data_IF_080545936650
#
_entry.id   IF_080545936650
#
_cell.length_a   1.000
_cell.length_b   1.000
_cell.length_c   1.000
_cell.angle_alpha   90.00
_cell.angle_beta   90.00
_cell.angle_gamma   90.00
#
_symmetry.space_group_name_H-M   'P 1'
#
loop_
_entity.id
_entity.type
_entity.pdbx_description
1 polymer ?
#
# COMPACT_ATOMS: atom_id res chain seq x y z
N UNK A 1 24.14 14.28 -10.76
CA UNK A 1 23.41 13.22 -10.09
C UNK A 1 21.84 13.63 -10.05
N UNK A 2 21.65 14.57 -9.43
CA UNK A 2 20.24 15.16 -9.31
C UNK A 2 19.84 15.61 -10.79
N UNK A 3 19.82 15.97 -11.76
CA UNK A 3 18.98 16.07 -13.05
C UNK A 3 19.12 14.54 -14.09
N UNK A 4 19.54 13.76 -13.71
CA UNK A 4 19.20 11.92 -14.06
C UNK A 4 18.14 11.79 -13.75
N UNK A 5 18.12 11.97 -11.85
CA UNK A 5 17.30 11.46 -11.22
C UNK A 5 16.13 12.00 -11.44
N UNK A 6 15.60 13.13 -11.72
CA UNK A 6 14.25 14.04 -12.16
C UNK A 6 14.07 13.44 -13.67
N UNK A 7 14.80 13.36 -14.57
CA UNK A 7 14.33 12.88 -15.81
C UNK A 7 13.93 11.72 -15.67
N UNK A 8 14.36 10.05 -15.00
CA UNK A 8 14.35 9.02 -14.51
C UNK A 8 12.65 9.17 -13.54
N UNK A 9 12.32 9.65 -12.79
CA UNK A 9 11.48 10.24 -11.46
C UNK A 9 9.97 11.05 -13.31
N UNK A 10 10.41 11.79 -13.56
CA UNK A 10 9.32 11.95 -14.65
C UNK A 10 8.93 10.98 -15.83
N UNK A 11 10.10 10.21 -16.16
CA UNK A 11 9.60 9.50 -17.09
C UNK A 11 8.80 8.29 -16.75
N UNK A 12 9.18 7.62 -15.30
CA UNK A 12 8.35 6.22 -14.71
C UNK A 12 6.82 7.06 -14.38
N UNK A 13 7.06 8.11 -13.74
CA UNK A 13 5.58 8.97 -13.62
C UNK A 13 4.83 9.21 -14.38
N UNK A 14 4.96 9.54 -15.60
CA UNK A 14 4.02 9.16 -17.32
C UNK A 14 4.26 7.79 -17.48
N UNK A 15 4.63 6.84 -17.40
CA UNK A 15 4.57 5.45 -17.16
C UNK A 15 3.27 5.28 -16.44
N UNK A 16 3.37 5.33 -14.91
CA UNK A 16 2.44 4.54 -14.37
C UNK A 16 1.38 5.30 -14.62
N UNK A 17 0.95 6.38 -14.54
CA UNK A 17 -0.28 7.31 -14.84
C UNK A 17 -0.50 6.86 -16.40
N UNK A 18 -0.16 6.62 -17.61
CA UNK A 18 -0.55 5.85 -18.32
C UNK A 18 -0.76 4.38 -18.55
N UNK A 19 -0.38 3.60 -17.49
CA UNK A 19 -0.64 2.38 -17.21
C UNK A 19 -2.06 2.24 -16.96
N UNK A 20 -2.81 1.32 -17.54
CA UNK A 20 -4.00 0.89 -17.47
C UNK A 20 -4.23 -0.59 -16.30
N UNK A 21 -3.45 -1.15 -15.62
CA UNK A 21 -3.53 -1.55 -14.79
C UNK A 21 -3.15 -0.67 -13.34
N UNK A 22 -2.65 0.10 -13.46
CA UNK A 22 -1.96 1.13 -12.19
C UNK A 22 -3.67 2.10 -11.79
N UNK A 23 -4.29 2.50 -13.15
CA UNK A 23 -5.67 2.87 -13.49
C UNK A 23 -6.28 1.99 -12.96
N UNK A 24 -6.66 0.86 -13.01
CA UNK A 24 -7.93 0.14 -12.31
C UNK A 24 -7.26 -0.37 -10.61
N UNK A 25 -6.28 -0.65 -10.36
CA UNK A 25 -5.61 -0.79 -9.24
C UNK A 25 -5.97 0.45 -7.92
N UNK A 26 -6.05 1.91 -8.61
CA UNK A 26 -6.63 3.33 -8.26
C UNK A 26 -7.98 2.54 -7.55
N UNK A 27 -8.85 2.53 -9.29
CA UNK A 27 -10.19 2.17 -8.84
C UNK A 27 -10.44 1.57 -7.72
N UNK A 28 -9.73 0.16 -7.80
CA UNK A 28 -10.23 -0.66 -7.02
C UNK A 28 -9.93 -0.33 -5.85
N UNK A 29 -8.60 0.01 -5.51
CA UNK A 29 -8.56 0.57 -4.33
C UNK A 29 -9.20 1.64 -3.79
N UNK A 30 -9.17 3.14 -4.47
CA UNK A 30 -10.15 4.14 -3.65
C UNK A 30 -11.77 3.67 -3.81
N UNK A 31 -12.01 3.43 -5.01
CA UNK A 31 -13.77 2.80 -5.14
C UNK A 31 -14.12 1.31 -4.45
N UNK A 32 -13.56 0.40 -4.46
CA UNK A 32 -13.48 -0.49 -4.03
C UNK A 32 -14.02 -0.69 -2.45
N UNK A 33 -12.61 -0.31 -2.01
CA UNK A 33 -12.69 0.12 -0.24
C UNK A 33 -13.84 0.88 -0.09
N UNK A 34 -14.34 2.21 -0.48
CA UNK A 34 -15.04 2.69 -0.51
C UNK A 34 -16.40 2.59 -0.17
N UNK A 35 -16.62 1.27 -1.18
CA UNK A 35 -18.33 0.76 -1.58
C UNK A 35 -18.05 -0.44 -0.75
N UNK A 36 -17.10 -1.16 -0.18
CA UNK A 36 -17.40 -1.99 0.63
C UNK A 36 -17.61 -1.69 2.03
N UNK A 37 -16.88 -1.13 2.44
CA UNK A 37 -17.06 -0.17 3.66
C UNK A 37 -18.61 0.84 3.45
N UNK A 38 -18.99 1.62 2.77
CA UNK A 38 -20.25 2.13 2.66
C UNK A 38 -21.14 0.30 3.20
N UNK A 39 -21.01 -0.42 2.40
CA UNK A 39 -21.87 -1.63 2.46
C UNK A 39 -21.91 -2.40 3.67
N UNK A 40 -20.70 -2.47 4.54
CA UNK A 40 -20.68 -3.26 5.71
C UNK A 40 -21.08 -2.27 6.67
N UNK A 41 -20.76 -1.47 6.74
CA UNK A 41 -21.29 0.17 7.49
C UNK A 41 -23.05 -0.25 7.39
N UNK A 42 -23.64 0.22 6.20
CA UNK A 42 -25.20 -0.16 6.13
C UNK A 42 -26.03 -1.76 6.19
N UNK A 43 -24.80 -2.45 6.63
CA UNK A 43 -25.58 -3.91 7.10
C UNK A 43 -24.95 -4.07 8.54
N UNK A 44 -24.17 -3.30 8.85
CA UNK A 44 -24.34 -3.72 10.28
C UNK A 44 -25.13 -2.44 11.32
N UNK A 45 -25.59 -1.67 10.53
CA UNK A 45 -27.20 -1.41 10.77
C UNK A 45 -28.61 -1.63 10.99
N UNK A 46 -28.36 -2.77 9.79
CA UNK A 46 -29.51 -3.65 10.16
C UNK A 46 -29.71 -5.26 11.04
N UNK A 47 -28.31 -4.63 12.03
CA UNK A 47 -28.23 -5.90 12.74
C UNK A 47 -28.51 -7.44 12.86
N UNK A 48 -27.86 -7.56 11.30
CA UNK A 48 -27.44 -8.64 10.80
C UNK A 48 -26.42 -9.65 11.79
N UNK A 49 -26.26 -10.41 12.72
CA UNK A 49 -25.71 -11.38 13.19
C UNK A 49 -24.34 -11.37 12.81
N UNK A 50 -24.42 -12.11 11.24
CA UNK A 50 -23.17 -12.55 10.71
C UNK A 50 -22.42 -11.34 10.46
N UNK A 51 -23.01 -10.44 10.08
CA UNK A 51 -21.90 -9.28 9.35
C UNK A 51 -21.41 -8.25 10.74
N UNK A 52 -22.21 -8.20 12.06
CA UNK A 52 -21.57 -8.24 13.52
C UNK A 52 -20.73 -9.46 13.66
N UNK A 53 -20.68 -10.35 13.65
CA UNK A 53 -19.71 -11.41 14.37
C UNK A 53 -18.65 -10.97 13.25
N UNK A 54 -18.55 -11.00 12.28
CA UNK A 54 -17.57 -9.99 11.00
C UNK A 54 -16.48 -9.16 11.52
N UNK A 55 -17.52 -8.54 11.96
CA UNK A 55 -16.89 -6.63 12.68
C UNK A 55 -15.94 -6.91 13.99
N UNK A 56 -16.56 -7.80 14.27
CA UNK A 56 -15.77 -8.08 16.27
C UNK A 56 -16.17 -6.76 16.97
N UNK A 57 -15.08 -5.86 17.41
CA UNK A 57 -15.09 -4.97 18.62
C UNK A 57 -15.57 -4.01 17.53
N UNK A 58 -15.40 -3.50 16.60
CA UNK A 58 -16.73 -2.32 15.66
C UNK A 58 -17.79 -2.60 15.52
N UNK A 59 -18.87 -3.95 15.92
CA UNK A 59 -20.07 -3.87 15.57
C UNK A 59 -20.44 -2.93 17.13
N UNK A 60 -20.09 -2.58 18.14
CA UNK A 60 -20.54 -1.55 19.32
C UNK A 60 -20.23 0.01 18.79
N UNK A 61 -19.83 0.04 17.47
CA UNK A 61 -19.47 1.36 16.91
C UNK A 61 -20.29 1.97 15.76
N UNK A 62 -20.60 3.31 15.86
CA UNK A 62 -21.65 3.63 15.29
C UNK A 62 -21.06 4.87 14.69
N UNK A 63 -21.78 5.69 13.62
CA UNK A 63 -21.55 6.97 12.95
C UNK A 63 -19.87 6.40 12.18
N UNK A 64 -19.20 7.65 12.14
CA UNK A 64 -17.65 8.15 12.19
C UNK A 64 -16.98 6.68 12.45
N UNK A 65 -17.08 6.51 13.79
CA UNK A 65 -16.36 5.23 14.03
C UNK A 65 -16.19 3.96 13.71
N UNK A 66 -17.44 3.37 13.31
CA UNK A 66 -17.82 2.19 12.48
C UNK A 66 -17.09 2.64 11.22
N UNK A 67 -17.51 3.33 10.71
CA UNK A 67 -17.40 4.00 9.58
C UNK A 67 -15.52 3.66 8.81
N UNK A 68 -14.79 4.09 9.46
CA UNK A 68 -13.44 4.44 9.85
C UNK A 68 -12.53 3.31 9.84
N UNK A 69 -13.57 3.01 11.15
CA UNK A 69 -12.54 1.29 11.36
C UNK A 69 -12.34 0.40 10.47
N UNK A 70 -13.84 0.06 10.01
CA UNK A 70 -14.20 -0.98 8.76
C UNK A 70 -12.96 -0.33 7.20
N UNK A 71 -12.69 0.98 7.56
CA UNK A 71 -12.12 1.76 6.28
C UNK A 71 -10.67 0.77 6.48
N UNK A 72 -10.46 1.12 7.51
CA UNK A 72 -8.81 0.96 8.29
C UNK A 72 -8.63 -0.85 8.10
N UNK A 73 -9.64 -1.63 8.79
CA UNK A 73 -9.57 -2.83 8.38
C UNK A 73 -9.25 -3.72 6.92
N UNK A 74 -10.60 -2.76 6.10
CA UNK A 74 -10.33 -3.58 4.58
C UNK A 74 -8.68 -2.92 4.18
N UNK A 75 -8.30 -1.58 4.26
CA UNK A 75 -7.28 -1.12 3.77
C UNK A 75 -5.53 -1.93 4.13
N UNK A 76 -6.23 -2.64 5.35
CA UNK A 76 -4.77 -3.28 5.70
C UNK A 76 -4.77 -4.54 5.04
N UNK A 77 -5.50 -5.14 4.34
CA UNK A 77 -5.47 -6.20 3.78
C UNK A 77 -5.56 -6.01 2.17
N UNK A 78 -6.46 -5.59 2.19
CA UNK A 78 -6.69 -5.44 0.36
C UNK A 78 -5.51 -3.97 -0.14
N UNK A 79 -5.46 -3.03 0.79
CA UNK A 79 -4.95 -2.02 0.48
C UNK A 79 -3.48 -2.16 0.27
N UNK A 80 -2.79 -3.11 0.89
CA UNK A 80 -1.37 -3.78 0.71
C UNK A 80 -1.45 -4.61 0.12
N UNK A 81 -2.41 -5.46 -0.60
CA UNK A 81 -2.22 -6.36 -1.61
C UNK A 81 -2.27 -5.53 -3.13
N UNK A 82 -3.29 -4.31 -3.05
CA UNK A 82 -3.07 -3.57 -3.86
C UNK A 82 -1.88 -2.64 -4.60
N UNK A 83 -1.23 -2.27 -3.72
CA UNK A 83 0.48 -1.90 -3.63
C UNK A 83 1.37 -2.51 -3.66
N UNK A 84 0.96 -3.44 -3.64
CA UNK A 84 2.02 -4.65 -3.52
C UNK A 84 1.83 -5.29 -5.24
N UNK A 85 0.67 -5.50 -5.38
CA UNK A 85 0.60 -5.98 -7.48
C UNK A 85 1.60 -4.41 -7.95
N UNK A 86 0.98 -3.45 -7.62
CA UNK A 86 1.17 -2.39 -8.47
C UNK A 86 2.63 -1.50 -8.56
N UNK A 87 3.66 -2.32 -7.18
CA UNK A 87 5.32 -2.40 -6.87
C UNK A 87 5.59 -3.65 -8.23
N UNK A 88 5.30 -4.49 -7.60
CA UNK A 88 5.38 -5.75 -8.49
C UNK A 88 5.46 -5.46 -10.28
N UNK A 89 3.98 -4.87 -10.25
CA UNK A 89 4.19 -4.76 -11.79
C UNK A 89 5.28 -3.62 -11.98
N UNK A 90 5.44 -3.05 -11.90
CA UNK A 90 6.48 -1.41 -12.14
C UNK A 90 7.52 -1.89 -11.92
N UNK A 91 8.14 -2.94 -11.47
CA UNK A 91 9.05 -3.01 -11.57
C UNK A 91 9.24 -4.66 -12.69
N UNK A 92 8.92 -5.23 -12.38
CA UNK A 92 8.65 -6.67 -13.36
C UNK A 92 7.80 -6.56 -15.13
N UNK A 93 7.40 -5.68 -15.13
CA UNK A 93 6.96 -5.67 -16.47
C UNK A 93 8.30 -5.29 -17.33
N UNK A 94 9.00 -4.66 -17.06
CA UNK A 94 10.51 -4.62 -18.11
C UNK A 94 10.90 -6.28 -18.09
N UNK A 95 11.15 -6.45 -17.71
CA UNK A 95 11.16 -8.14 -17.53
C UNK A 95 10.29 -8.75 -18.94
N UNK A 96 9.11 -8.72 -18.60
CA UNK A 96 8.36 -9.53 -19.28
C UNK A 96 8.12 -8.84 -20.39
N UNK A 97 8.24 -7.99 -20.64
CA UNK A 97 8.01 -7.21 -21.95
C UNK A 97 9.38 -6.75 -22.58
N UNK A 98 10.60 -7.52 -22.08
CA UNK A 98 11.50 -7.66 -22.87
C UNK A 98 12.24 -6.18 -23.17
N UNK A 99 11.70 -5.47 -22.23
CA UNK A 99 12.22 -3.68 -22.65
C UNK A 99 13.51 -3.28 -21.67
N UNK A 100 13.69 -4.21 -20.91
CA UNK A 100 14.89 -3.93 -19.67
C UNK A 100 16.14 -3.50 -20.72
N UNK A 101 16.55 -4.54 -21.99
CA UNK A 101 17.73 -4.23 -22.43
C UNK A 101 17.60 -2.52 -23.33
N UNK A 102 16.77 -2.20 -23.58
CA UNK A 102 16.08 -0.77 -23.98
C UNK A 102 16.62 0.13 -23.43
N UNK A 103 16.42 -0.04 -21.87
CA UNK A 103 16.67 0.61 -20.69
C UNK A 103 17.61 1.32 -20.40
N UNK A 104 18.82 -0.53 -20.70
CA UNK A 104 19.94 0.10 -20.14
C UNK A 104 20.59 0.34 -21.42
N UNK A 105 20.36 0.71 -22.32
CA UNK A 105 21.20 1.66 -23.76
C UNK A 105 20.95 2.88 -23.09
N UNK A 106 19.61 3.48 -21.97
CA UNK A 106 19.94 4.89 -21.86
C UNK A 106 20.99 5.35 -21.39
N UNK A 107 22.02 6.78 -21.49
CA UNK A 107 22.70 7.42 -20.51
C UNK A 107 22.17 7.09 -19.34
N UNK A 108 21.39 6.88 -18.44
CA UNK A 108 21.17 6.62 -17.48
C UNK A 108 21.53 5.41 -16.52
N UNK A 109 22.30 5.87 -15.54
CA UNK A 109 22.22 4.48 -14.51
C UNK A 109 21.24 3.51 -14.35
N UNK A 110 21.38 2.35 -14.28
CA UNK A 110 20.06 1.32 -13.93
C UNK A 110 19.72 1.06 -12.22
N UNK A 111 20.39 1.86 -11.91
CA UNK A 111 20.09 1.83 -9.69
C UNK A 111 19.36 3.38 -10.10
N UNK A 112 19.43 4.21 -10.92
CA UNK A 112 18.91 5.10 -10.96
C UNK A 112 17.43 4.91 -11.49
N UNK A 113 17.21 4.42 -12.66
CA UNK A 113 15.76 3.79 -12.97
C UNK A 113 15.13 3.17 -11.69
N UNK A 114 15.77 2.15 -10.94
CA UNK A 114 15.49 1.19 -9.80
C UNK A 114 14.79 2.13 -8.36
N UNK A 115 15.34 3.02 -8.41
CA UNK A 115 15.25 4.23 -7.35
C UNK A 115 14.19 4.98 -7.76
N UNK A 116 13.85 5.39 -9.19
CA UNK A 116 12.83 6.22 -9.38
C UNK A 116 11.55 5.17 -9.82
N UNK A 117 11.51 4.30 -9.87
CA UNK A 117 10.17 3.15 -10.15
C UNK A 117 10.17 3.28 -8.64
N UNK A 118 10.50 3.00 -7.66
CA UNK A 118 10.14 2.57 -6.26
C UNK A 118 9.75 4.32 -5.81
N UNK A 119 10.36 5.15 -6.08
CA UNK A 119 10.02 6.22 -5.77
C UNK A 119 8.63 6.82 -5.86
N UNK A 120 8.40 6.94 -7.66
CA UNK A 120 7.03 7.06 -7.94
C UNK A 120 6.16 6.31 -7.37
N UNK A 121 5.90 4.84 -7.10
CA UNK A 121 4.77 4.08 -6.67
C UNK A 121 4.86 4.52 -5.04
N UNK A 122 5.74 5.26 -4.51
CA UNK A 122 5.58 5.59 -3.00
C UNK A 122 4.57 6.93 -3.25
N UNK A 123 5.12 7.84 -3.91
CA UNK A 123 4.35 8.71 -4.45
C UNK A 123 2.71 8.38 -4.81
N UNK A 124 2.36 7.68 -5.75
CA UNK A 124 0.94 7.20 -6.29
C UNK A 124 0.52 6.45 -4.61
N UNK A 125 1.77 6.29 -3.71
CA UNK A 125 0.72 5.58 -2.94
C UNK A 125 0.07 6.72 -1.81
N UNK A 126 0.90 7.81 -2.17
CA UNK A 126 0.75 9.01 -1.27
C UNK A 126 -0.88 9.36 -1.77
N UNK A 127 -0.83 10.05 -3.10
CA UNK A 127 -1.96 9.86 -3.94
C UNK A 127 -3.05 9.15 -3.83
N UNK A 128 -3.04 7.99 -4.11
CA UNK A 128 -4.28 7.19 -3.37
C UNK A 128 -4.64 7.66 -2.44
N UNK A 129 -3.99 7.24 -1.03
CA UNK A 129 -4.29 7.53 0.50
C UNK A 129 -5.22 9.18 0.64
N UNK A 130 -4.59 10.21 -0.34
CA UNK A 130 -5.39 11.54 -0.15
C UNK A 130 -7.16 11.22 -1.04
N UNK A 131 -6.68 10.50 -1.90
CA UNK A 131 -8.23 10.08 -2.52
C UNK A 131 -9.13 8.87 -1.99
N UNK A 132 -8.58 8.18 -1.03
CA UNK A 132 -9.33 7.54 -0.16
C UNK A 132 -10.36 7.95 0.67
N UNK A 133 -8.90 8.59 1.55
CA UNK A 133 -9.32 9.04 2.44
C UNK A 133 -10.53 9.98 2.41
N UNK A 134 -10.30 11.20 1.10
CA UNK A 134 -11.51 11.86 0.93
C UNK A 134 -12.63 11.58 0.58
N UNK A 135 -12.65 9.90 -0.01
CA UNK A 135 -13.75 8.94 -0.72
C UNK A 135 -14.16 9.04 0.54
N UNK A 136 -13.60 8.45 1.63
CA UNK A 136 -14.77 7.59 2.66
C UNK A 136 -14.84 9.25 3.45
N UNK A 137 -14.67 10.28 3.40
CA UNK A 137 -15.40 11.34 4.13
C UNK A 137 -16.18 11.80 3.23
N UNK A 138 -16.24 12.16 1.96
CA UNK A 138 -17.49 12.11 0.72
C UNK A 138 -18.71 10.83 1.07
N UNK A 139 -18.24 9.81 1.25
CA UNK A 139 -19.45 8.67 1.94
C UNK A 139 -19.69 8.96 3.48
N UNK A 140 -19.34 9.36 4.19
CA UNK A 140 -19.47 9.55 5.44
C UNK A 140 -20.33 10.70 5.76
N UNK A 141 -20.30 11.89 4.84
CA UNK A 141 -21.11 13.28 4.75
C UNK A 141 -22.62 12.49 4.34
N UNK A 142 -21.90 11.55 3.06
CA UNK A 142 -23.15 11.38 1.96
C UNK A 142 -24.46 10.21 2.68
N UNK A 143 -23.42 9.66 3.38
CA UNK A 143 -24.74 8.63 4.17
C UNK A 143 -25.45 9.41 5.75
N UNK A 144 -25.04 10.87 5.83
CA UNK A 144 -25.88 11.54 6.32
C UNK A 144 -25.02 11.31 8.14
N UNK A 145 -23.77 11.32 8.34
CA UNK A 145 -23.09 11.38 9.74
C UNK A 145 -22.74 12.70 9.96
N UNK A 146 -22.73 13.82 9.12
CA UNK A 146 -22.68 15.30 9.42
C UNK A 146 -20.89 15.33 9.07
N UNK A 147 -20.80 16.50 9.24
CA UNK A 147 -19.20 17.07 9.10
C UNK A 147 -18.41 16.07 10.16
N UNK A 148 -17.44 15.45 9.83
CA UNK A 148 -16.83 14.35 10.88
C UNK A 148 -15.70 15.53 11.69
N UNK A 149 -15.64 15.59 13.13
CA UNK A 149 -15.52 16.28 14.24
C UNK A 149 -13.79 15.80 14.58
N UNK A 150 -13.49 15.98 15.75
CA UNK A 150 -11.54 16.25 15.93
C UNK A 150 -11.36 14.23 15.88
N UNK A 151 -12.04 13.93 17.02
CA UNK A 151 -11.89 12.65 17.09
C UNK A 151 -12.24 11.50 15.53
N UNK A 152 -12.85 12.26 14.66
CA UNK A 152 -13.22 11.74 13.39
C UNK A 152 -12.03 11.64 12.53
N UNK A 153 -11.73 12.92 12.57
CA UNK A 153 -10.74 13.81 11.88
C UNK A 153 -9.05 12.89 12.27
N UNK A 154 -8.51 12.42 13.61
CA UNK A 154 -7.68 11.40 13.97
C UNK A 154 -7.99 10.21 13.53
N UNK A 155 -8.99 9.54 13.47
CA UNK A 155 -9.61 8.33 12.85
C UNK A 155 -9.13 8.46 11.45
N UNK A 156 -9.47 9.01 10.62
CA UNK A 156 -9.32 9.76 9.24
C UNK A 156 -7.70 9.70 8.89
N UNK A 157 -7.22 10.79 9.83
CA UNK A 157 -5.59 10.09 9.57
C UNK A 157 -4.80 9.27 9.98
N UNK A 158 -5.53 8.37 10.77
CA UNK A 158 -4.65 6.83 10.97
C UNK A 158 -5.12 6.22 9.85
N UNK A 159 -6.23 6.46 8.97
CA UNK A 159 -6.51 5.31 7.45
C UNK A 159 -5.58 6.02 6.65
N UNK A 160 -5.49 7.44 6.25
CA UNK A 160 -4.16 8.43 5.35
C UNK A 160 -2.94 7.54 5.61
N UNK A 161 -2.07 7.91 7.15
CA UNK A 161 -1.49 7.20 7.13
C UNK A 161 -0.49 5.67 7.09
N UNK A 162 -1.64 5.13 7.48
CA UNK A 162 -1.92 3.08 7.39
C UNK A 162 -1.73 3.10 5.84
N UNK A 163 -2.48 3.86 5.12
CA UNK A 163 -2.36 3.90 3.77
C UNK A 163 -0.90 4.29 2.85
N UNK A 164 -0.62 5.02 3.62
CA UNK A 164 0.71 5.74 2.88
C UNK A 164 2.04 4.76 3.52
N UNK A 165 1.69 3.80 4.62
CA UNK A 165 2.59 3.15 4.93
C UNK A 165 2.64 1.78 4.58
N UNK A 166 1.71 1.36 4.04
CA UNK A 166 1.38 0.03 3.81
C UNK A 166 2.08 -0.01 2.09
N UNK A 167 1.94 1.07 1.33
CA UNK A 167 2.93 1.36 0.49
C UNK A 167 4.82 0.92 0.44
N UNK A 168 5.09 2.00 1.64
CA UNK A 168 6.70 1.03 2.59
C UNK A 168 6.71 -0.06 2.45
N UNK A 169 5.31 -0.71 3.08
CA UNK A 169 5.45 -2.61 2.96
C UNK A 169 5.57 -2.87 1.55
N UNK A 170 4.79 -2.72 1.45
CA UNK A 170 5.23 -3.37 -0.77
C UNK A 170 6.09 -2.95 -0.80
N UNK A 171 7.20 -2.50 0.01
CA UNK A 171 9.04 -2.62 -1.48
C UNK A 171 9.35 -3.34 -1.33
N UNK A 172 9.40 -4.59 -0.65
CA UNK A 172 9.92 -5.71 -1.00
C UNK A 172 9.56 -6.39 -1.84
N UNK A 173 8.29 -6.14 -2.34
CA UNK A 173 7.94 -6.74 -4.03
C UNK A 173 8.08 -5.84 -5.57
N UNK A 174 9.12 -4.84 -5.33
CA UNK A 174 10.11 -4.70 -6.07
C UNK A 174 11.26 -5.14 -6.22
N UNK A 175 11.80 -5.66 -4.91
CA UNK A 175 13.37 -6.30 -4.94
C UNK A 175 12.96 -8.27 -5.65
N UNK A 176 11.95 -8.80 -5.19
CA UNK A 176 11.33 -10.06 -5.48
C UNK A 176 11.40 -9.94 -6.94
N UNK A 177 10.33 -8.81 -7.62
CA UNK A 177 10.15 -9.05 -9.03
C UNK A 177 11.36 -8.64 -9.56
N UNK A 178 12.70 -8.38 -9.41
CA UNK A 178 14.04 -7.99 -9.65
C UNK A 178 14.33 -9.58 -9.82
N UNK A 179 14.38 -9.87 -8.62
CA UNK A 179 15.35 -11.33 -8.46
C UNK A 179 14.82 -12.57 -9.25
N UNK A 180 13.25 -12.31 -9.65
CA UNK A 180 12.55 -13.07 -10.16
C UNK A 180 12.41 -12.97 -11.69
N UNK A 181 12.78 -11.82 -11.98
CA UNK A 181 12.85 -11.04 -12.96
C UNK A 181 11.47 -11.05 -14.18
N UNK A 182 10.57 -10.93 -12.81
CA UNK A 182 9.20 -10.80 -13.46
C UNK A 182 7.96 -10.30 -12.12
N UNK A 183 6.62 -10.19 -12.55
CA UNK A 183 5.45 -9.46 -12.05
C UNK A 183 5.47 -10.94 -10.39
N UNK A 184 5.28 -12.49 -10.84
CA UNK A 184 5.05 -13.37 -10.14
C UNK A 184 5.52 -13.33 -8.99
N UNK A 185 7.10 -13.24 -8.75
CA UNK A 185 7.62 -13.34 -7.40
C UNK A 185 7.38 -12.20 -6.74
N UNK A 186 7.09 -10.68 -6.94
CA UNK A 186 6.89 -9.69 -6.52
C UNK A 186 4.98 -9.82 -5.88
N UNK A 187 4.10 -10.60 -6.34
CA UNK A 187 2.78 -10.80 -6.04
C UNK A 187 2.68 -12.06 -4.49
N UNK A 188 4.10 -13.24 -5.50
CA UNK A 188 3.92 -14.14 -3.90
C UNK A 188 4.43 -13.71 -2.75
N UNK A 189 5.55 -12.59 -2.96
CA UNK A 189 6.01 -12.13 -1.76
C UNK A 189 5.31 -11.05 -1.26
N UNK A 190 4.04 -10.36 -1.74
CA UNK A 190 3.09 -9.60 -1.00
C UNK A 190 2.15 -10.23 -0.63
N UNK A 191 1.26 -11.35 -0.84
CA UNK A 191 0.64 -12.03 -0.26
C UNK A 191 1.35 -13.38 1.00
N UNK A 192 2.70 -13.33 0.87
CA UNK A 192 3.82 -14.00 2.16
C UNK A 192 3.78 -13.42 3.29
N UNK A 193 4.14 -11.75 2.75
CA UNK A 193 4.16 -10.61 3.71
C UNK A 193 1.97 -10.59 4.22
N UNK A 194 1.67 -10.64 3.70
CA UNK A 194 -0.12 -10.30 4.70
C UNK A 194 -0.21 -11.71 5.44
N UNK A 195 0.39 -13.16 4.46
CA UNK A 195 -0.10 -14.18 5.72
C UNK A 195 0.95 -14.60 6.62
N UNK A 196 2.06 -13.87 6.45
CA UNK A 196 2.98 -13.78 7.82
C UNK A 196 2.86 -13.07 8.56
N UNK A 197 2.12 -11.91 8.38
CA UNK A 197 1.64 -10.39 9.08
C UNK A 197 0.15 -11.04 10.27
N UNK A 198 -0.42 -11.91 9.29
CA UNK A 198 -1.29 -12.40 9.94
C UNK A 198 -1.02 -13.51 11.73
N UNK A 199 0.05 -14.48 11.17
CA UNK A 199 0.31 -15.79 11.76
C UNK A 199 1.50 -15.16 12.74
N UNK A 200 1.88 -13.97 12.72
CA UNK A 200 2.71 -13.15 13.57
C UNK A 200 1.83 -12.55 14.93
N UNK A 201 1.48 -11.78 14.29
CA UNK A 201 0.43 -11.28 14.99
C UNK A 201 -0.09 -11.76 16.48
N UNK A 202 -1.19 -13.07 15.42
CA UNK A 202 -1.91 -14.23 16.59
C UNK A 202 -0.69 -14.83 17.41
N UNK A 203 0.60 -14.86 17.04
CA UNK A 203 1.40 -15.85 17.69
C UNK A 203 2.32 -14.76 18.32
N UNK A 204 2.17 -13.33 18.61
CA UNK A 204 2.31 -12.28 19.85
C UNK A 204 3.52 -11.54 19.32
N UNK A 205 3.58 -11.51 18.39
CA UNK A 205 5.22 -10.29 17.65
C UNK A 205 4.64 -9.14 17.88
N UNK A 206 3.30 -8.52 17.99
CA UNK A 206 2.78 -7.39 18.17
C UNK A 206 3.28 -6.20 17.01
N UNK A 207 3.51 -5.70 17.33
CA UNK A 207 4.21 -4.38 16.39
C UNK A 207 5.41 -4.09 16.48
N UNK A 208 6.70 -5.15 16.62
CA UNK A 208 7.68 -5.26 16.54
C UNK A 208 7.77 -6.05 14.89
N UNK A 209 6.72 -6.77 14.24
CA UNK A 209 6.74 -6.82 12.92
C UNK A 209 6.34 -6.04 12.15
N UNK A 210 7.04 -5.48 11.19
CA UNK A 210 6.89 -4.04 10.30
C UNK A 210 6.18 -4.13 9.68
N UNK A 211 5.65 -5.77 9.12
CA UNK A 211 4.66 -5.49 7.91
C UNK A 211 2.96 -5.68 8.87
N UNK A 212 3.29 -5.54 9.81
CA UNK A 212 1.51 -5.45 10.81
C UNK A 212 1.70 -4.08 11.48
N UNK A 213 2.73 -3.47 12.05
CA UNK A 213 2.72 -2.69 12.23
C UNK A 213 1.89 -1.24 11.95
N UNK A 214 1.76 -1.09 10.54
CA UNK A 214 0.93 0.11 10.41
C UNK A 214 -0.93 0.02 10.22
N UNK A 215 -1.39 -1.58 10.82
CA UNK A 215 -2.46 -1.68 10.67
C UNK A 215 -2.74 -2.08 12.59
N UNK A 216 -1.75 -2.45 13.56
CA UNK A 216 -2.04 -2.70 14.71
C UNK A 216 -1.94 -0.56 15.09
N UNK A 217 -1.07 0.03 14.48
CA UNK A 217 -1.71 1.37 14.98
C UNK A 217 -2.41 2.41 14.49
N UNK A 218 -2.93 1.72 13.38
CA UNK A 218 -4.22 2.63 12.79
C UNK A 218 -5.16 1.81 13.30
N UNK A 219 -5.27 0.30 13.70
CA UNK A 219 -6.28 -0.05 14.95
C UNK A 219 -6.60 0.69 16.48
N UNK A 220 -4.99 0.09 16.63
CA UNK A 220 -5.15 0.65 18.59
C UNK A 220 -3.42 1.73 18.33
N UNK A 221 -3.23 3.11 18.45
CA UNK A 221 -2.10 3.58 18.63
C UNK A 221 -1.70 3.19 19.63
N UNK A 222 -1.99 2.99 20.59
CA UNK A 222 -1.67 3.28 22.26
C UNK A 222 -0.72 1.84 22.65
N UNK A 223 -0.64 1.00 21.73
CA UNK A 223 0.07 -0.25 21.76
C UNK A 223 1.28 -0.11 20.59
N UNK A 224 1.32 0.66 20.09
CA UNK A 224 2.69 0.75 18.94
C UNK A 224 3.36 2.22 19.21
N UNK A 225 4.73 2.10 19.23
CA UNK A 225 5.57 3.12 19.66
C UNK A 225 5.75 3.82 18.38
N UNK A 226 6.59 4.96 18.07
CA UNK A 226 6.88 5.61 16.77
C UNK A 226 8.32 4.89 16.72
N UNK A 227 8.57 4.41 17.45
CA UNK A 227 10.18 3.54 17.13
C UNK A 227 9.53 2.41 16.38
N UNK A 228 8.69 1.89 16.44
CA UNK A 228 8.10 0.51 15.71
C UNK A 228 7.44 1.04 14.42
N UNK A 229 6.80 2.22 14.38
CA UNK A 229 6.36 2.48 13.36
C UNK A 229 8.04 3.37 12.24
N UNK A 230 8.93 3.53 12.76
CA UNK A 230 10.11 4.27 11.96
C UNK A 230 10.75 2.63 11.48
N UNK A 231 10.57 1.76 12.08
CA UNK A 231 10.98 0.53 11.97
C UNK A 231 10.49 -0.05 10.30
N UNK A 232 9.56 0.19 10.09
CA UNK A 232 8.92 -0.13 8.74
C UNK A 232 9.59 0.59 7.47
N UNK A 233 9.73 2.32 7.77
CA UNK A 233 10.77 2.71 6.75
C UNK A 233 12.23 2.35 6.69
N UNK A 234 12.35 1.92 8.21
CA UNK A 234 14.18 1.19 7.51
C UNK A 234 13.83 0.30 6.75
N UNK A 235 12.78 -1.12 7.09
CA UNK A 235 12.73 -2.24 6.05
C UNK A 235 12.59 -1.52 4.97
N UNK A 236 11.73 -1.22 4.24
CA UNK A 236 11.63 -0.58 3.35
C UNK A 236 12.84 0.33 2.87
N UNK A 237 13.90 0.96 3.24
CA UNK A 237 14.81 1.58 3.09
C UNK A 237 15.83 0.30 2.53
N UNK A 238 15.95 -0.88 3.11
CA UNK A 238 16.78 -1.81 3.10
C UNK A 238 16.38 -2.72 1.92
N UNK A 239 15.14 -2.90 1.43
CA UNK A 239 14.48 -3.25 0.29
C UNK A 239 14.57 -2.73 -0.75
N UNK A 240 14.89 -1.17 -0.64
CA UNK A 240 14.72 -0.08 -1.42
C UNK A 240 16.38 0.14 -2.28
N UNK A 241 17.44 0.02 -1.31
CA UNK A 241 18.81 -0.58 -1.83
C UNK A 241 19.00 -1.94 -2.02
N UNK A 242 18.07 -2.82 -1.50
CA UNK A 242 18.51 -3.96 -2.09
C UNK A 242 18.26 -4.40 -3.95
N UNK A 243 16.96 -3.70 -3.82
CA UNK A 243 16.63 -3.31 -5.31
C UNK A 243 17.35 -2.59 -6.33
N UNK A 244 17.92 -1.85 -6.12
CA UNK A 244 19.17 -0.70 -6.46
C UNK A 244 20.68 -1.36 -7.11
N UNK A 245 20.95 -2.23 -5.93
CA UNK A 245 21.90 -2.89 -5.85
C UNK A 245 21.68 -4.30 -6.80
N UNK A 246 20.45 -4.62 -6.81
CA UNK A 246 20.45 -5.60 -7.54
C UNK A 246 20.61 -5.13 -9.04
N UNK A 247 19.71 -4.10 -9.45
CA UNK A 247 19.78 -3.41 -11.19
C UNK A 247 20.79 -3.41 -11.39
N UNK A 248 22.14 -3.23 -10.53
CA UNK A 248 23.71 -2.60 -10.86
C UNK A 248 24.15 -3.40 -11.15
N UNK A 249 23.82 -4.84 -11.08
CA UNK A 249 24.53 -6.22 -11.15
C UNK A 249 23.76 -6.56 -12.07
N UNK A 250 22.92 -6.53 -12.86
CA UNK A 250 21.63 -8.02 -13.28
C UNK A 250 22.42 -7.60 -14.48
N UNK A 251 22.71 -8.61 -15.01
CA UNK A 251 23.45 -8.98 -16.07
C UNK A 251 22.17 -9.87 -16.96
N UNK A 252 22.33 -9.25 -18.65
CA UNK A 252 21.38 -9.73 -19.53
C UNK A 252 21.80 -10.78 -20.17
N UNK A 253 21.59 -12.40 -19.83
CA UNK A 253 22.10 -13.32 -20.54
C UNK A 253 21.94 -13.51 -22.15
N UNK A 254 22.83 -13.72 -22.88
CA UNK A 254 22.71 -13.51 -24.31
C UNK A 254 21.72 -14.82 -24.66
#
# INVERSE_FOLDING_TARGET
MTGQFRTAVAVEARKLVASHVVRAATLLIVVGIATLTASLAAAAGTGDEQILAKLGDLADEEGWALLVGIAIQITSAAGLLGFGVVMAFVVGREFTDGTISGLFALPISRGTIAAAKVAVVLVWTAVVAICLTGTIVAVGVGGGHGMPDADDVDGLARLFVLTVMSGAVAVPAAWAATLGRGLLPGIAVTIGIIASAQILVVAGAGGWYPAATPALWAIDPANVSIAQLGFVFVVAGIFTIGTVHSWVRLQLDR
#
